data_IF_407771105057
#
_entry.id   IF_407771105057
#
_cell.length_a   1.000
_cell.length_b   1.000
_cell.length_c   1.000
_cell.angle_alpha   90.00
_cell.angle_beta   90.00
_cell.angle_gamma   90.00
#
_symmetry.space_group_name_H-M   'P 1'
#
loop_
_entity.id
_entity.type
_entity.pdbx_description
1 polymer ?
#
# COMPACT_ATOMS: atom_id res chain seq x y z
N UNK A 1 -8.36 -14.21 11.52
CA UNK A 1 -9.49 -12.71 12.10
C UNK A 1 -8.82 -11.31 12.24
N UNK A 2 -8.72 -10.19 11.52
CA UNK A 2 -8.26 -9.26 12.85
C UNK A 2 -9.04 -9.03 13.38
N UNK A 3 -8.57 -8.99 14.94
CA UNK A 3 -9.67 -8.47 15.77
C UNK A 3 -10.24 -6.58 15.20
N UNK A 4 -11.62 -6.91 15.39
CA UNK A 4 -12.21 -5.62 15.01
C UNK A 4 -11.66 -4.47 16.25
N UNK A 5 -10.59 -4.14 16.16
CA UNK A 5 -9.67 -2.93 17.18
C UNK A 5 -10.29 -1.73 16.83
N UNK A 6 -12.07 -1.14 17.73
CA UNK A 6 -11.90 0.26 17.36
C UNK A 6 -10.77 1.32 17.59
N UNK A 7 -11.37 1.80 16.52
CA UNK A 7 -10.31 3.24 16.67
C UNK A 7 -9.74 3.46 17.64
N UNK A 8 -8.41 3.41 17.69
CA UNK A 8 -7.70 3.96 19.23
C UNK A 8 -6.62 4.92 18.24
N UNK A 9 -6.86 6.19 18.98
CA UNK A 9 -5.94 7.80 18.41
C UNK A 9 -4.42 7.32 18.88
N UNK A 10 -4.28 6.10 20.37
CA UNK A 10 -3.23 5.90 20.96
C UNK A 10 -2.17 4.68 20.22
N UNK A 11 -2.33 4.21 19.04
CA UNK A 11 -1.98 2.90 18.76
C UNK A 11 -0.51 3.41 18.21
N UNK A 12 0.49 3.01 18.61
CA UNK A 12 2.18 3.14 18.47
C UNK A 12 2.40 2.83 17.13
N UNK A 13 3.50 3.33 16.65
CA UNK A 13 3.82 3.13 15.20
C UNK A 13 4.48 1.96 15.09
N UNK A 14 5.18 1.62 15.68
CA UNK A 14 5.45 -0.42 16.28
C UNK A 14 4.58 -1.00 15.87
N UNK A 15 2.65 -0.87 16.51
CA UNK A 15 2.08 -1.45 16.52
C UNK A 15 1.32 -1.44 14.96
N UNK A 16 1.32 -0.18 14.64
CA UNK A 16 0.74 -0.05 13.61
C UNK A 16 1.73 -0.87 12.57
N UNK A 17 2.80 -0.55 12.18
CA UNK A 17 3.94 -1.16 11.53
C UNK A 17 3.63 -3.00 11.17
N UNK A 18 3.11 -3.76 12.51
CA UNK A 18 3.05 -4.74 12.51
C UNK A 18 1.61 -5.41 12.09
N UNK A 19 0.51 -4.41 12.35
CA UNK A 19 -0.62 -4.40 11.95
C UNK A 19 -0.86 -4.32 10.50
N UNK A 20 -0.28 -3.72 9.65
CA UNK A 20 -0.28 -3.23 8.31
C UNK A 20 0.53 -4.43 7.68
N UNK A 21 1.55 -5.18 8.20
CA UNK A 21 1.71 -6.34 7.91
C UNK A 21 1.40 -7.70 7.33
N UNK A 22 0.26 -7.51 8.82
CA UNK A 22 -1.02 -8.57 8.99
C UNK A 22 -1.95 -8.64 7.73
N UNK A 23 -2.39 -7.23 7.38
CA UNK A 23 -3.18 -6.99 7.25
C UNK A 23 -2.91 -7.31 5.08
N UNK A 24 -1.72 -6.60 4.81
CA UNK A 24 -1.45 -7.05 3.29
C UNK A 24 -1.35 -8.86 2.86
N UNK A 25 -1.10 -9.54 4.28
CA UNK A 25 -1.46 -11.10 4.31
C UNK A 25 -2.62 -11.54 3.85
N UNK A 26 -3.62 -10.80 4.84
CA UNK A 26 -4.95 -11.29 4.72
C UNK A 26 -5.64 -10.87 3.39
N UNK A 27 -5.07 -9.75 2.61
CA UNK A 27 -5.46 -9.14 1.68
C UNK A 27 -5.21 -10.20 0.31
N UNK A 28 -4.17 -10.85 0.67
CA UNK A 28 -3.64 -11.48 -0.48
C UNK A 28 -4.24 -13.01 -0.81
N UNK A 29 -4.96 -13.18 0.28
CA UNK A 29 -6.53 -14.24 0.45
C UNK A 29 -7.59 -14.10 -0.26
N UNK A 30 -7.69 -12.43 -0.64
CA UNK A 30 -8.90 -12.41 -0.62
C UNK A 30 -9.39 -13.30 -2.10
N UNK A 31 -10.72 -13.88 -2.47
CA UNK A 31 -10.85 -14.00 -4.14
C UNK A 31 -10.76 -12.83 -5.09
N UNK A 32 -10.99 -11.58 -4.75
CA UNK A 32 -11.58 -10.76 -5.68
C UNK A 32 -9.72 -9.90 -5.79
N UNK A 33 -9.15 -10.24 -4.69
CA UNK A 33 -7.60 -9.74 -5.10
C UNK A 33 -6.81 -10.58 -5.62
N UNK A 34 -6.89 -11.94 -5.70
CA UNK A 34 -6.54 -12.87 -6.07
C UNK A 34 -6.61 -13.39 -7.97
N UNK A 35 -8.02 -13.10 -7.78
CA UNK A 35 -8.62 -12.84 -9.60
C UNK A 35 -8.11 -11.14 -10.26
N UNK A 36 -8.05 -10.41 -9.10
CA UNK A 36 -7.13 -8.79 -10.13
C UNK A 36 -6.01 -9.36 -10.16
N UNK A 37 -5.21 -9.97 -9.25
CA UNK A 37 -3.57 -10.38 -9.53
C UNK A 37 -3.63 -11.12 -10.67
N UNK A 38 -4.65 -11.90 -10.85
CA UNK A 38 -4.21 -13.04 -11.93
C UNK A 38 -4.41 -12.34 -13.47
N UNK A 39 -5.12 -11.63 -13.78
CA UNK A 39 -5.72 -10.76 -14.59
C UNK A 39 -4.52 -9.81 -14.88
N UNK A 40 -3.94 -9.45 -14.14
CA UNK A 40 -2.73 -8.39 -13.99
C UNK A 40 -1.43 -9.08 -14.58
N UNK A 41 -1.40 -10.77 -13.63
CA UNK A 41 -0.65 -11.68 -14.20
C UNK A 41 -0.61 -12.29 -16.14
N UNK A 42 -1.75 -11.98 -16.05
CA UNK A 42 -2.04 -12.46 -17.65
C UNK A 42 -1.40 -11.23 -18.44
N UNK A 43 -2.02 -10.40 -18.20
CA UNK A 43 -1.64 -9.01 -18.75
C UNK A 43 -0.40 -8.81 -18.90
N UNK A 44 0.52 -9.25 -18.33
CA UNK A 44 2.10 -8.92 -18.21
C UNK A 44 2.33 -9.99 -19.21
N UNK A 45 1.81 -11.17 -19.73
CA UNK A 45 1.99 -11.95 -20.32
C UNK A 45 3.60 -12.49 -19.23
N UNK A 46 2.94 -13.09 -18.43
CA UNK A 46 3.77 -13.90 -17.35
C UNK A 46 5.22 -13.52 -17.46
N UNK A 47 5.66 -12.20 -17.75
CA UNK A 47 6.48 -11.70 -17.26
C UNK A 47 7.00 -11.16 -15.97
N UNK A 48 8.07 -11.63 -14.67
CA UNK A 48 7.07 -10.57 -13.78
C UNK A 48 7.50 -9.35 -13.65
N UNK A 49 8.94 -9.01 -14.33
CA UNK A 49 8.57 -7.17 -14.05
C UNK A 49 7.89 -6.75 -14.65
N UNK A 50 6.98 -7.01 -16.16
CA UNK A 50 6.21 -6.50 -16.21
C UNK A 50 4.79 -6.26 -15.52
N UNK A 51 4.48 -7.79 -14.59
CA UNK A 51 3.82 -7.74 -13.99
C UNK A 51 3.85 -6.85 -12.37
N UNK A 52 5.13 -6.27 -12.11
CA UNK A 52 5.26 -5.34 -10.95
C UNK A 52 5.32 -4.09 -11.51
N UNK A 53 5.03 -3.82 -12.67
CA UNK A 53 4.74 -2.43 -13.02
C UNK A 53 3.66 -2.10 -13.14
N UNK A 54 3.02 -3.36 -13.65
CA UNK A 54 1.34 -3.34 -14.01
C UNK A 54 0.53 -3.19 -12.68
N UNK A 55 1.27 -3.95 -11.66
CA UNK A 55 0.94 -4.01 -9.84
C UNK A 55 1.28 -2.32 -9.60
N UNK A 56 2.27 -1.84 -9.61
CA UNK A 56 2.77 -0.66 -9.11
C UNK A 56 1.48 0.44 -10.23
N UNK A 57 1.44 0.58 -11.05
CA UNK A 57 0.25 1.56 -12.33
C UNK A 57 -1.08 1.32 -11.37
N UNK A 58 -1.81 0.03 -11.11
CA UNK A 58 -2.31 -0.28 -10.36
C UNK A 58 -2.78 0.63 -9.35
N UNK A 59 -1.79 0.28 -8.34
CA UNK A 59 -2.02 0.92 -6.46
C UNK A 59 -1.83 3.06 -6.69
N UNK A 60 -0.49 2.94 -7.79
CA UNK A 60 -0.12 4.62 -7.66
C UNK A 60 -1.15 5.11 -8.28
N UNK A 61 -1.85 5.07 -9.24
CA UNK A 61 -2.83 5.57 -10.30
C UNK A 61 -4.02 5.36 -10.52
N UNK A 62 -4.49 4.05 -9.15
CA UNK A 62 -5.88 3.47 -9.87
C UNK A 62 -6.42 3.69 -8.21
N UNK A 63 -5.89 4.61 -6.91
CA UNK A 63 -5.94 5.43 -6.27
C UNK A 63 -5.52 6.78 -5.73
N UNK A 64 -6.45 7.93 -6.06
CA UNK A 64 -6.13 8.99 -5.75
C UNK A 64 -5.28 8.70 -4.31
N UNK A 65 -4.30 9.81 -4.05
CA UNK A 65 -4.12 10.36 -2.89
C UNK A 65 -4.81 11.38 -2.29
N UNK A 66 -5.55 10.67 -0.89
CA UNK A 66 -6.22 11.37 -0.04
C UNK A 66 -5.96 10.81 1.69
N UNK A 67 -5.14 12.04 2.11
CA UNK A 67 -5.43 11.74 3.66
C UNK A 67 -6.15 11.23 4.65
N UNK A 68 -5.79 10.72 5.64
CA UNK A 68 -7.15 10.48 6.73
C UNK A 68 -7.63 11.07 7.01
N UNK A 69 -7.22 12.43 7.73
CA UNK A 69 -7.20 13.13 8.57
C UNK A 69 -8.39 14.58 7.42
N UNK A 70 -8.21 14.12 6.43
CA UNK A 70 -9.10 15.09 4.93
C UNK A 70 -10.23 14.15 4.80
N UNK A 71 -10.29 12.88 4.70
CA UNK A 71 -11.15 11.88 4.61
C UNK A 71 -12.17 11.80 6.06
N UNK A 72 -11.50 11.71 6.69
CA UNK A 72 -12.53 11.09 8.25
C UNK A 72 -11.88 12.03 9.28
N UNK A 73 -11.31 13.09 9.59
CA UNK A 73 -10.73 14.03 10.62
C UNK A 73 -10.42 13.00 11.17
N UNK A 74 -9.38 12.48 11.56
CA UNK A 74 -8.45 11.50 11.72
C UNK A 74 -7.52 10.35 11.40
N UNK A 75 -6.27 9.98 11.78
CA UNK A 75 -5.50 8.82 11.42
C UNK A 75 -6.08 8.22 11.54
N UNK A 76 -6.05 6.71 10.50
CA UNK A 76 -6.42 5.27 10.21
C UNK A 76 -5.43 4.37 10.06
N UNK A 77 -5.63 3.27 10.16
CA UNK A 77 -4.62 2.42 10.02
C UNK A 77 -4.63 1.01 8.84
N UNK A 78 -4.67 1.86 7.53
CA UNK A 78 -5.33 1.40 6.05
C UNK A 78 -6.78 0.37 5.62
N UNK A 79 -8.05 1.89 6.49
CA UNK A 79 -9.07 1.11 6.71
C UNK A 79 -9.07 0.05 7.77
N UNK A 80 -8.19 -0.49 8.51
CA UNK A 80 -8.53 -1.71 9.27
C UNK A 80 -9.51 -0.68 10.58
N UNK A 81 -9.03 0.32 10.81
CA UNK A 81 -9.62 1.03 11.92
C UNK A 81 -10.96 1.68 12.08
N UNK A 82 -11.63 1.68 10.86
CA UNK A 82 -12.78 2.48 10.65
C UNK A 82 -13.69 1.67 11.01
N UNK A 83 -14.26 2.63 11.21
CA UNK A 83 -15.91 2.16 11.71
C UNK A 83 -17.10 2.49 10.39
N UNK A 84 -18.05 1.50 10.66
CA UNK A 84 -18.42 0.29 11.02
C UNK A 84 -17.56 -0.99 10.89
N UNK A 85 -16.73 -0.79 9.56
CA UNK A 85 -16.00 -2.30 9.52
C UNK A 85 -14.56 -1.99 9.34
N UNK A 86 -13.63 -2.78 9.14
CA UNK A 86 -12.32 -2.78 8.41
C UNK A 86 -12.33 -2.73 7.16
N UNK A 87 -11.94 -2.08 6.27
CA UNK A 87 -11.42 -1.88 5.22
C UNK A 87 -10.48 -2.75 4.57
N UNK A 88 -10.51 -3.39 3.20
CA UNK A 88 -9.97 -3.72 2.47
C UNK A 88 -9.07 -3.32 1.19
N UNK A 89 -7.98 -3.97 0.48
CA UNK A 89 -7.34 -3.70 -0.09
C UNK A 89 -7.92 -3.24 -1.37
N UNK A 90 -9.28 -4.42 -1.81
CA UNK A 90 -10.07 -3.68 -2.77
C UNK A 90 -10.97 -2.89 -2.99
N UNK A 91 -11.16 -2.45 -1.43
CA UNK A 91 -11.99 -1.23 -1.45
C UNK A 91 -11.84 -0.07 -1.16
N UNK A 92 -10.26 -0.20 -0.72
CA UNK A 92 -9.71 1.14 -1.42
C UNK A 92 -8.99 1.32 -2.85
N UNK A 93 -9.21 0.44 -3.35
CA UNK A 93 -9.36 0.62 -4.96
C UNK A 93 -10.45 0.91 -5.33
N UNK A 94 -11.83 0.29 -5.19
CA UNK A 94 -12.87 0.75 -5.39
C UNK A 94 -13.56 2.21 -5.31
N UNK A 95 -12.91 2.56 -4.24
CA UNK A 95 -13.70 3.72 -4.02
C UNK A 95 -12.30 5.10 -4.32
N UNK A 96 -11.16 4.75 -4.80
CA UNK A 96 -10.79 5.43 -5.59
C UNK A 96 -10.10 6.23 -5.27
N UNK A 97 -9.73 6.37 -3.92
CA UNK A 97 -8.83 7.30 -3.11
C UNK A 97 -8.68 6.82 -1.84
N UNK A 98 -7.69 7.12 -1.20
CA UNK A 98 -6.78 6.53 0.00
C UNK A 98 -5.27 7.09 -0.18
N UNK A 99 -5.00 6.94 1.44
CA UNK A 99 -3.46 7.14 1.83
C UNK A 99 -2.42 6.51 1.55
N UNK A 100 -1.09 6.70 1.75
CA UNK A 100 0.33 5.83 1.15
C UNK A 100 -0.36 4.49 1.88
N UNK A 101 -0.33 4.05 2.91
CA UNK A 101 -0.39 2.87 3.62
C UNK A 101 -1.45 1.99 2.83
N UNK A 102 -2.60 2.68 2.22
CA UNK A 102 -3.54 1.68 1.79
C UNK A 102 -2.94 1.78 0.65
N UNK A 103 -2.24 2.45 -0.41
CA UNK A 103 -1.73 2.46 -1.59
C UNK A 103 -0.54 1.21 -1.85
N UNK A 104 0.18 1.14 -0.93
CA UNK A 104 1.44 0.55 -0.76
C UNK A 104 0.95 -1.15 -0.62
N UNK A 105 -0.30 -1.23 0.43
CA UNK A 105 -0.79 -2.49 0.95
C UNK A 105 -1.69 -3.28 -0.35
N UNK A 106 -2.47 -2.33 -1.44
CA UNK A 106 -2.64 -2.94 -2.56
C UNK A 106 -1.58 -3.25 -3.33
N UNK A 107 -0.21 -3.11 -3.40
CA UNK A 107 0.55 -3.57 -4.39
C UNK A 107 1.20 -4.99 -3.27
N UNK A 108 1.36 -4.99 -2.30
CA UNK A 108 1.92 -5.49 -1.53
C UNK A 108 0.92 -6.87 -1.75
N UNK A 109 -0.33 -6.89 -1.33
CA UNK A 109 -1.32 -7.89 -1.39
C UNK A 109 -1.28 -8.38 -3.01
N UNK A 110 -1.45 -7.69 -3.99
CA UNK A 110 -0.99 -8.19 -5.58
C UNK A 110 0.27 -8.90 -5.52
N UNK A 111 1.32 -8.67 -5.24
CA UNK A 111 2.46 -9.40 -5.70
C UNK A 111 2.71 -10.81 -4.86
N UNK A 112 1.84 -10.68 -3.64
CA UNK A 112 1.97 -12.16 -2.50
C UNK A 112 1.00 -12.46 -3.07
N UNK A 113 -0.18 -12.28 -3.62
CA UNK A 113 -1.47 -13.05 -4.40
C UNK A 113 -0.58 -13.60 -5.65
N UNK A 114 0.50 -13.06 -6.53
CA UNK A 114 0.99 -13.85 -7.53
C UNK A 114 2.47 -14.94 -6.88
N UNK A 115 2.12 -14.86 -5.81
CA UNK A 115 3.42 -15.61 -5.05
C UNK A 115 4.38 -15.19 -5.30
N UNK A 116 4.68 -14.16 -5.31
CA UNK A 116 6.07 -13.01 -5.01
C UNK A 116 6.48 -12.49 -3.72
N UNK A 117 7.33 -12.49 -3.33
CA UNK A 117 7.57 -12.19 -1.51
C UNK A 117 7.65 -10.63 -1.69
N UNK A 118 6.99 -9.70 -0.88
CA UNK A 118 6.73 -8.49 -1.23
C UNK A 118 6.41 -8.05 0.40
N UNK A 119 6.62 -6.57 0.46
CA UNK A 119 6.43 -6.10 2.03
C UNK A 119 6.69 -4.80 1.81
N UNK A 120 5.74 -4.08 2.66
CA UNK A 120 5.67 -2.76 3.09
C UNK A 120 7.17 -1.89 2.68
N UNK A 121 7.47 -0.85 2.46
CA UNK A 121 8.58 -0.29 3.27
C UNK A 121 8.41 0.92 4.22
N UNK A 122 8.89 0.48 5.28
CA UNK A 122 8.71 2.16 6.33
C UNK A 122 10.11 2.48 5.98
N UNK A 123 9.16 4.22 5.63
CA UNK A 123 10.53 5.43 5.66
C UNK A 123 10.26 6.50 7.62
N UNK A 124 10.60 5.83 8.22
CA UNK A 124 11.08 6.48 9.56
C UNK A 124 11.60 7.55 9.75
N UNK A 125 10.97 8.86 10.33
CA UNK A 125 11.96 10.01 10.60
C UNK A 125 11.73 10.75 11.89
N UNK A 126 12.80 10.66 12.92
CA UNK A 126 12.92 10.94 14.25
C UNK A 126 11.98 10.28 14.80
N UNK A 127 12.01 8.86 14.85
CA UNK A 127 11.45 8.11 15.64
C UNK A 127 9.94 7.78 15.12
N UNK A 128 9.29 8.64 14.17
CA UNK A 128 7.87 8.49 14.24
C UNK A 128 7.65 7.91 12.76
N UNK A 129 6.61 7.29 12.31
CA UNK A 129 6.36 6.44 10.74
C UNK A 129 5.68 7.68 10.03
N UNK A 130 6.86 8.13 9.19
CA UNK A 130 6.01 9.44 8.14
C UNK A 130 5.83 9.26 6.56
N UNK A 131 6.02 7.48 6.22
CA UNK A 131 6.37 7.36 4.71
C UNK A 131 5.84 5.77 4.65
N UNK A 132 4.74 5.10 4.07
CA UNK A 132 5.11 4.06 4.19
C UNK A 132 5.00 3.52 2.42
N UNK A 133 5.86 3.29 1.76
CA UNK A 133 5.83 2.23 0.39
C UNK A 133 6.04 0.85 0.31
N UNK A 134 6.17 0.43 -0.49
CA UNK A 134 6.06 -1.20 -0.96
C UNK A 134 7.60 -1.46 -1.81
N UNK A 135 8.11 -2.97 -1.51
CA UNK A 135 9.01 -3.66 -2.15
C UNK A 135 8.55 -5.46 -2.82
N UNK A 136 8.76 -5.09 -3.39
CA UNK A 136 8.94 -7.08 -3.99
C UNK A 136 9.99 -7.20 -4.52
N UNK A 137 10.47 -9.16 -4.27
CA UNK A 137 11.52 -9.57 -4.24
C UNK A 137 11.64 -10.14 -5.63
N UNK A 138 12.92 -10.26 -6.18
CA UNK A 138 12.58 -10.85 -7.65
C UNK A 138 14.59 -11.32 -7.71
N UNK A 139 14.55 -12.43 -8.30
CA UNK A 139 16.19 -12.70 -7.80
C UNK A 139 17.07 -12.27 -7.26
N UNK A 140 16.69 -12.77 -6.17
CA UNK A 140 16.88 -12.67 -4.41
C UNK A 140 17.31 -10.88 -3.95
N UNK A 141 16.75 -10.18 -5.07
CA UNK A 141 17.37 -8.42 -4.52
C UNK A 141 15.41 -8.11 -4.41
N UNK A 142 15.34 -6.82 -3.68
CA UNK A 142 14.48 -6.33 -3.29
C UNK A 142 13.94 -4.93 -4.23
N UNK A 143 13.10 -4.84 -4.87
CA UNK A 143 12.87 -3.95 -5.91
C UNK A 143 11.89 -3.22 -5.39
N UNK A 144 12.08 -1.72 -5.19
CA UNK A 144 11.47 -0.80 -4.28
C UNK A 144 10.23 -0.14 -5.70
N UNK A 145 8.85 -0.28 -4.74
CA UNK A 145 7.71 0.64 -5.36
C UNK A 145 7.13 1.62 -4.43
N UNK A 146 7.36 2.57 -5.38
CA UNK A 146 6.67 3.68 -4.85
C UNK A 146 5.36 4.10 -5.06
N UNK A 147 4.16 4.17 -3.98
CA UNK A 147 3.02 4.28 -4.95
C UNK A 147 2.39 5.60 -4.64
N UNK A 148 2.81 6.49 -3.95
CA UNK A 148 2.38 7.95 -4.00
C UNK A 148 3.04 9.31 -4.63
N UNK A 149 4.15 9.01 -5.18
CA UNK A 149 4.81 9.84 -5.96
C UNK A 149 4.31 9.48 -7.61
N UNK A 150 3.47 10.09 -8.51
CA UNK A 150 2.88 10.22 -9.53
C UNK A 150 4.57 10.17 -10.43
N UNK A 151 4.31 9.08 -11.60
CA UNK A 151 5.65 9.02 -12.28
C UNK A 151 6.86 8.32 -11.73
N UNK A 152 6.75 7.88 -10.78
CA UNK A 152 8.22 7.08 -9.86
C UNK A 152 7.71 5.47 -10.82
N UNK A 153 8.97 5.29 -10.93
CA UNK A 153 9.49 3.95 -12.07
C UNK A 153 9.77 2.99 -10.58
N UNK A 154 9.33 1.12 -10.94
CA UNK A 154 9.73 0.46 -10.24
C UNK A 154 11.22 0.23 -10.06
N UNK A 155 11.67 0.43 -9.15
CA UNK A 155 13.11 0.42 -8.36
C UNK A 155 13.78 1.66 -8.39
N UNK A 156 12.74 2.59 -8.55
CA UNK A 156 13.03 4.41 -7.81
C UNK A 156 12.32 4.11 -6.51
N UNK A 157 14.25 4.33 -5.65
CA UNK A 157 13.87 4.88 -4.38
C UNK A 157 13.99 6.44 -3.96
N UNK A 158 12.76 6.96 -3.14
CA UNK A 158 12.15 8.41 -2.85
C UNK A 158 12.41 8.09 -1.63
N UNK A 159 13.69 9.03 -0.74
CA UNK A 159 13.57 9.17 1.08
C UNK A 159 12.80 10.47 1.28
N UNK A 160 12.95 11.29 0.96
CA UNK A 160 11.63 12.39 0.79
C UNK A 160 10.48 12.13 1.08
N UNK A 161 9.99 12.45 2.40
CA UNK A 161 8.83 12.39 2.42
C UNK A 161 7.60 13.71 1.97
N UNK A 162 6.73 13.29 1.94
CA UNK A 162 5.75 14.77 1.16
C UNK A 162 5.06 15.25 2.14
N UNK A 163 5.64 16.70 1.98
CA UNK A 163 5.38 17.22 2.98
C UNK A 163 3.40 17.76 3.69
N UNK A 164 3.07 17.67 2.42
CA UNK A 164 1.79 18.28 2.34
C UNK A 164 1.06 17.32 2.08
N UNK A 165 -0.32 17.13 2.78
CA UNK A 165 -1.35 15.75 2.04
C UNK A 165 -2.23 16.83 0.58
N UNK A 166 -1.82 18.04 0.36
CA UNK A 166 -2.76 18.72 -0.99
C UNK A 166 -1.76 18.80 -1.95
N UNK A 167 -0.81 17.63 -2.68
CA UNK A 167 -0.43 17.09 -3.49
C UNK A 167 0.20 18.23 -4.02
N UNK A 168 1.13 18.67 -3.26
CA UNK A 168 2.59 19.76 -3.40
C UNK A 168 3.58 18.71 -3.45
N UNK A 169 3.44 17.62 -3.81
CA UNK A 169 4.40 16.63 -4.02
C UNK A 169 5.43 16.42 -4.70
N UNK A 170 6.42 17.87 -4.39
CA UNK A 170 8.12 18.22 -4.86
C UNK A 170 8.54 17.14 -4.90
N UNK A 171 9.12 16.00 -5.95
CA UNK A 171 10.21 15.33 -6.21
C UNK A 171 11.08 15.98 -5.93
N UNK A 172 12.01 15.83 -5.22
CA UNK A 172 13.59 16.21 -5.04
C UNK A 172 14.35 15.17 -5.73
#
# INVERSE_FOLDING_TARGET
MIPNQGYSPNIKDDEKWALLGEVCITDSKNPKLIHMSKLLWELSQSQPIRFFKLALATARDGIEYESDIKQFGHEDIAGVTRPPEPDDAIEAYTRGHDDCDAKARLFVALCLAAGFKSRLWPLWKHGVLQHVAAEVQFQGKWIHAETILARAQLGEMHTDVPKEPNGNWKMS
#
